data_IF_892119884534
#
_entry.id   IF_892119884534
#
_cell.length_a   1.000
_cell.length_b   1.000
_cell.length_c   1.000
_cell.angle_alpha   90.00
_cell.angle_beta   90.00
_cell.angle_gamma   90.00
#
_symmetry.space_group_name_H-M   'P 1'
#
loop_
_entity.id
_entity.type
_entity.pdbx_description
1 polymer ?
#
# COMPACT_ATOMS: atom_id res chain seq x y z
N UNK A 1 -20.41 9.22 -22.48
CA UNK A 1 -20.91 8.91 -21.06
C UNK A 1 -19.47 8.69 -21.07
N UNK A 2 -19.14 9.21 -19.82
CA UNK A 2 -17.17 8.83 -19.29
C UNK A 2 -17.63 7.90 -18.50
N UNK A 3 -17.14 6.57 -18.61
CA UNK A 3 -17.40 5.50 -17.71
C UNK A 3 -16.04 6.08 -16.89
N UNK A 4 -15.73 6.96 -15.80
CA UNK A 4 -14.92 7.12 -14.78
C UNK A 4 -13.90 5.71 -14.28
N UNK A 5 -12.97 5.51 -14.59
CA UNK A 5 -12.35 4.86 -14.07
C UNK A 5 -12.11 5.23 -11.99
N UNK A 6 -12.40 4.55 -11.35
CA UNK A 6 -12.51 5.06 -9.86
C UNK A 6 -10.93 5.07 -9.40
N UNK A 7 -10.62 5.89 -8.87
CA UNK A 7 -9.10 6.36 -8.08
C UNK A 7 -8.74 4.43 -7.99
N UNK A 8 -9.11 3.60 -7.47
CA UNK A 8 -8.71 2.79 -7.63
C UNK A 8 -8.09 1.93 -8.58
N UNK A 9 -8.99 1.85 -9.51
CA UNK A 9 -8.61 1.12 -11.43
C UNK A 9 -7.68 2.12 -11.78
N UNK A 10 -7.73 3.32 -11.45
CA UNK A 10 -6.46 4.03 -12.39
C UNK A 10 -4.86 3.83 -11.32
N UNK A 11 -5.00 3.76 -10.14
CA UNK A 11 -3.87 3.02 -9.52
C UNK A 11 -3.19 2.00 -10.31
N UNK A 12 -4.52 1.28 -10.02
CA UNK A 12 -3.83 -0.53 -10.72
C UNK A 12 -3.38 -0.81 -11.97
N UNK A 13 -4.27 -0.24 -12.86
CA UNK A 13 -3.51 0.53 -14.14
C UNK A 13 -2.40 0.68 -14.50
N UNK A 14 -1.78 1.72 -13.60
CA UNK A 14 -0.75 2.47 -13.68
C UNK A 14 0.51 1.08 -12.74
N UNK A 15 0.14 0.91 -11.84
CA UNK A 15 0.91 -0.18 -11.46
C UNK A 15 1.15 -1.50 -12.57
N UNK A 16 0.45 -2.02 -13.36
CA UNK A 16 -0.22 -2.79 -13.77
C UNK A 16 0.68 -3.28 -15.05
N UNK A 17 0.61 -2.03 -16.26
CA UNK A 17 1.08 -1.55 -17.55
C UNK A 17 2.39 -1.50 -17.80
N UNK A 18 3.19 -1.58 -16.29
CA UNK A 18 4.78 -1.85 -16.55
C UNK A 18 5.67 -0.63 -17.25
N UNK A 19 4.68 0.49 -18.01
CA UNK A 19 5.55 2.16 -18.32
C UNK A 19 6.38 2.12 -17.79
N UNK A 20 5.90 2.52 -16.14
CA UNK A 20 6.68 3.47 -15.41
C UNK A 20 8.04 2.82 -15.12
N UNK A 21 7.80 1.49 -14.80
CA UNK A 21 8.99 0.70 -14.09
C UNK A 21 9.65 0.48 -15.39
N UNK A 22 9.65 0.26 -16.78
CA UNK A 22 10.32 0.50 -17.67
C UNK A 22 10.38 1.38 -18.36
N UNK A 23 10.28 2.47 -17.80
CA UNK A 23 11.32 3.77 -18.33
C UNK A 23 11.80 4.32 -17.43
N UNK A 24 11.35 4.30 -15.87
CA UNK A 24 12.49 4.92 -14.75
C UNK A 24 12.83 3.88 -13.94
N UNK A 25 12.79 2.75 -14.09
CA UNK A 25 13.11 1.17 -12.71
C UNK A 25 13.68 0.38 -13.54
N UNK A 26 14.83 0.67 -14.43
CA UNK A 26 15.22 -0.83 -15.31
C UNK A 26 15.78 -1.90 -14.72
N UNK A 27 16.10 -0.98 -13.70
CA UNK A 27 17.25 -2.16 -12.50
C UNK A 27 16.15 -2.92 -11.93
N UNK A 28 14.35 -2.67 -11.47
CA UNK A 28 13.52 -3.85 -11.65
C UNK A 28 12.92 -4.37 -12.63
N UNK A 29 13.17 -3.91 -13.98
CA UNK A 29 12.70 -4.41 -15.06
C UNK A 29 13.95 -5.60 -15.88
N UNK A 30 14.95 -5.24 -15.69
CA UNK A 30 15.86 -5.84 -16.91
C UNK A 30 16.96 -6.75 -16.11
N UNK A 31 17.70 -5.87 -14.91
CA UNK A 31 18.67 -6.87 -14.02
C UNK A 31 18.58 -7.42 -12.98
N UNK A 32 17.87 -6.35 -12.15
CA UNK A 32 17.28 -7.26 -10.83
C UNK A 32 17.66 -6.24 -9.98
N UNK A 33 17.52 -6.33 -8.28
CA UNK A 33 17.78 -5.98 -7.74
C UNK A 33 18.11 -6.64 -6.63
N UNK A 34 19.21 -6.18 -5.56
CA UNK A 34 19.15 -6.94 -4.58
C UNK A 34 18.43 -7.59 -3.61
N UNK A 35 18.18 -9.13 -2.75
CA UNK A 35 17.34 -9.31 -2.39
C UNK A 35 17.52 -8.73 -1.04
N UNK A 36 17.62 -7.33 -0.64
CA UNK A 36 17.54 -7.10 0.90
C UNK A 36 16.61 -6.45 0.69
N UNK A 37 15.67 -6.40 2.35
CA UNK A 37 14.51 -5.54 2.41
C UNK A 37 14.36 -4.21 2.33
N UNK A 38 15.57 -3.48 2.47
CA UNK A 38 15.84 -2.07 2.77
C UNK A 38 16.04 -1.59 1.60
N UNK A 39 16.12 -2.42 0.35
CA UNK A 39 16.51 -2.01 -1.19
C UNK A 39 15.39 -2.11 -1.43
N UNK A 40 14.35 -3.53 -1.52
CA UNK A 40 13.48 -3.43 -2.25
C UNK A 40 12.50 -2.45 -1.99
N UNK A 41 12.44 -2.42 -0.39
CA UNK A 41 11.62 -1.69 0.20
C UNK A 41 11.99 0.38 -0.41
N UNK A 42 13.45 0.83 -0.67
CA UNK A 42 13.63 1.76 -1.14
C UNK A 42 13.11 2.28 -2.97
N UNK A 43 13.41 1.37 -3.39
CA UNK A 43 12.94 1.13 -4.93
C UNK A 43 11.04 1.11 -5.00
N UNK A 44 10.90 0.23 -4.30
CA UNK A 44 9.14 0.62 -4.36
C UNK A 44 8.28 1.77 -4.23
N UNK A 45 9.20 2.45 -2.83
CA UNK A 45 8.72 4.26 -2.27
C UNK A 45 8.84 4.92 -3.40
N UNK A 46 10.05 4.81 -4.46
CA UNK A 46 10.68 5.81 -5.33
C UNK A 46 9.35 5.31 -6.45
N UNK A 47 8.97 4.02 -6.75
CA UNK A 47 8.30 3.72 -7.64
C UNK A 47 7.05 3.93 -7.48
N UNK A 48 6.21 3.81 -6.04
CA UNK A 48 4.90 4.53 -5.91
C UNK A 48 5.06 6.07 -5.73
N UNK A 49 5.69 6.96 -5.17
CA UNK A 49 6.10 8.52 -5.85
C UNK A 49 5.68 8.42 -6.84
N UNK A 50 6.37 8.40 -8.12
CA UNK A 50 6.63 8.04 -9.26
C UNK A 50 5.49 7.76 -10.35
N UNK A 51 4.66 6.95 -9.51
CA UNK A 51 2.81 6.32 -9.82
C UNK A 51 2.02 7.28 -10.02
N UNK A 52 2.18 7.93 -8.22
CA UNK A 52 1.10 9.24 -7.69
C UNK A 52 1.77 10.15 -8.46
N UNK A 53 2.63 10.85 -9.09
CA UNK A 53 3.16 12.15 -10.07
C UNK A 53 2.51 11.64 -10.67
N UNK A 54 2.98 10.56 -11.94
CA UNK A 54 1.94 10.34 -12.95
C UNK A 54 0.47 10.60 -13.18
N UNK A 55 0.14 10.42 -11.77
CA UNK A 55 -1.73 9.94 -11.63
C UNK A 55 -1.83 11.35 -11.78
N UNK A 56 -1.18 12.49 -11.67
CA UNK A 56 -1.32 13.94 -11.25
C UNK A 56 -1.56 14.41 -9.59
N UNK A 57 -0.76 12.80 -8.56
CA UNK A 57 -1.05 14.02 -7.25
C UNK A 57 0.70 14.45 -6.59
N UNK A 58 0.27 15.02 -5.86
CA UNK A 58 2.14 15.53 -5.17
C UNK A 58 1.93 14.12 -4.36
N UNK A 59 3.38 13.34 -4.55
CA UNK A 59 3.48 12.10 -3.87
C UNK A 59 4.79 12.22 -2.65
N UNK A 60 4.72 11.83 -1.68
CA UNK A 60 5.37 12.05 -1.00
C UNK A 60 6.02 10.35 -0.31
N UNK A 61 6.95 10.19 -0.06
CA UNK A 61 7.32 8.75 1.00
C UNK A 61 7.81 9.06 2.26
N UNK A 62 7.41 8.04 3.09
CA UNK A 62 7.68 8.22 4.85
C UNK A 62 7.40 9.14 5.49
N UNK A 63 5.81 9.10 4.91
CA UNK A 63 5.07 10.98 5.22
C UNK A 63 4.34 10.40 6.41
N UNK A 64 4.77 11.25 7.70
CA UNK A 64 4.38 11.10 8.71
C UNK A 64 2.97 11.57 9.03
N UNK A 65 1.59 10.67 9.62
CA UNK A 65 0.79 11.05 10.02
C UNK A 65 0.58 11.63 10.55
N UNK A 66 1.35 12.88 10.94
CA UNK A 66 1.21 14.03 12.29
C UNK A 66 0.57 15.05 12.29
N UNK A 67 -0.41 15.20 11.34
CA UNK A 67 -1.61 15.76 10.86
C UNK A 67 -3.09 15.60 11.51
N UNK A 68 -2.58 13.70 12.10
CA UNK A 68 -3.74 13.32 13.26
C UNK A 68 -3.90 13.71 14.56
N UNK A 69 -3.72 14.95 15.17
CA UNK A 69 -4.01 15.51 16.11
C UNK A 69 -3.98 14.51 17.05
N UNK A 70 -5.36 14.06 17.72
CA UNK A 70 -5.20 13.43 19.35
C UNK A 70 -4.72 11.63 18.98
N UNK A 71 -4.73 11.67 17.78
CA UNK A 71 -4.25 9.83 17.43
C UNK A 71 -2.43 9.59 17.54
N UNK A 72 -1.76 10.78 18.04
CA UNK A 72 -0.24 10.96 18.91
C UNK A 72 -0.12 9.81 19.77
N UNK A 73 -1.71 9.19 20.61
CA UNK A 73 -1.33 8.43 21.34
C UNK A 73 -1.83 7.02 21.08
N UNK A 74 -1.36 6.84 19.96
CA UNK A 74 -1.26 5.92 19.23
C UNK A 74 -0.16 5.30 18.77
N UNK A 75 1.07 5.92 18.87
CA UNK A 75 2.25 5.77 18.14
C UNK A 75 2.71 6.64 16.95
N UNK A 76 4.11 6.72 16.61
CA UNK A 76 4.31 7.15 15.70
C UNK A 76 3.55 6.23 14.02
N UNK A 77 2.76 6.68 13.18
CA UNK A 77 2.20 6.26 12.24
C UNK A 77 3.00 6.92 10.93
N UNK A 78 3.80 6.75 10.30
CA UNK A 78 4.67 6.77 9.32
C UNK A 78 3.97 6.09 7.96
N UNK A 79 3.21 6.83 6.86
CA UNK A 79 2.52 5.48 6.12
C UNK A 79 4.23 5.72 5.28
N UNK A 80 4.37 4.45 4.40
CA UNK A 80 5.15 4.52 3.70
C UNK A 80 5.32 5.49 2.13
N UNK A 81 3.95 5.28 2.10
CA UNK A 81 3.50 6.97 0.77
C UNK A 81 2.31 7.27 1.32
N UNK A 82 2.25 8.97 1.17
CA UNK A 82 1.06 9.55 1.24
C UNK A 82 0.81 10.42 -0.25
N UNK A 83 0.20 10.81 -1.08
CA UNK A 83 -0.64 11.24 -2.04
C UNK A 83 -1.15 12.63 -2.07
N UNK A 84 -0.94 13.30 -2.14
CA UNK A 84 -1.94 14.89 -2.02
C UNK A 84 -2.51 15.31 -3.65
N UNK A 85 -3.66 16.00 -3.72
CA UNK A 85 -3.75 16.88 -4.53
C UNK A 85 -3.32 18.23 -4.49
N UNK A 86 -2.84 18.39 -5.69
CA UNK A 86 -2.55 19.82 -5.89
C UNK A 86 -2.73 20.83 -5.96
N UNK A 87 -4.26 20.96 -5.96
CA UNK A 87 -4.62 22.37 -5.69
C UNK A 87 -4.78 22.11 -4.38
N UNK A 88 -5.89 21.59 -3.83
CA UNK A 88 -6.86 21.59 -2.27
C UNK A 88 -5.20 21.29 -1.16
N UNK A 89 -3.79 20.65 -1.89
CA UNK A 89 -2.72 20.06 -0.89
C UNK A 89 -3.41 18.93 0.45
N UNK A 90 -4.98 18.37 0.29
CA UNK A 90 -5.29 17.35 1.03
C UNK A 90 -5.02 16.00 0.71
N UNK A 91 -4.98 15.19 1.56
CA UNK A 91 -4.64 13.79 1.76
C UNK A 91 -5.74 13.13 0.63
N UNK A 92 -5.13 11.96 -0.27
CA UNK A 92 -6.25 11.33 -1.10
C UNK A 92 -5.80 9.83 -0.99
N UNK A 93 -4.51 9.68 -1.16
CA UNK A 93 -4.04 8.14 -1.11
C UNK A 93 -3.02 7.92 -0.29
N UNK A 94 -3.06 7.14 0.61
CA UNK A 94 -2.09 6.43 1.69
C UNK A 94 -1.84 4.88 1.26
N UNK A 95 -0.27 4.74 1.63
CA UNK A 95 0.24 3.39 0.92
C UNK A 95 1.16 2.92 1.94
N UNK A 96 1.07 1.87 2.50
CA UNK A 96 1.70 0.62 3.19
C UNK A 96 2.62 0.24 2.05
N UNK A 97 3.65 -0.03 2.09
CA UNK A 97 4.25 -1.67 1.47
C UNK A 97 5.25 -2.22 2.28
N UNK A 98 4.61 -3.50 2.17
CA UNK A 98 5.68 -4.50 3.16
C UNK A 98 6.46 -5.94 2.57
N UNK A 99 7.07 -6.47 3.18
CA UNK A 99 7.77 -7.76 2.56
C UNK A 99 6.94 -8.68 3.76
N UNK A 100 6.25 -9.96 2.68
CA UNK A 100 5.77 -10.73 3.17
C UNK A 100 6.57 -12.20 3.18
N UNK A 101 6.84 -12.79 4.81
CA UNK A 101 7.45 -13.86 4.66
C UNK A 101 6.40 -14.48 5.42
N UNK A 102 6.77 -16.24 5.40
CA UNK A 102 5.76 -16.88 6.28
C UNK A 102 5.70 -16.85 7.72
N UNK A 103 4.80 -15.94 8.69
CA UNK A 103 4.78 -15.87 10.04
C UNK A 103 4.72 -14.33 10.01
N UNK A 104 4.83 -13.42 9.30
CA UNK A 104 4.81 -12.33 8.87
C UNK A 104 3.34 -11.48 9.21
N UNK A 105 2.24 -12.56 9.18
CA UNK A 105 0.88 -12.18 9.26
C UNK A 105 0.93 -10.66 10.15
N UNK A 106 1.29 -10.80 11.42
CA UNK A 106 1.85 -9.59 12.37
C UNK A 106 2.03 -8.34 11.75
N UNK A 107 2.90 -8.21 11.30
CA UNK A 107 3.63 -7.19 10.60
C UNK A 107 2.52 -6.64 9.26
N UNK A 108 1.96 -7.54 8.54
CA UNK A 108 1.06 -7.01 7.32
C UNK A 108 -0.63 -6.20 7.97
N UNK A 109 -0.37 -7.08 9.57
CA UNK A 109 -2.09 -6.33 10.46
C UNK A 109 -1.54 -5.28 10.89
N UNK A 110 -0.11 -5.17 11.38
CA UNK A 110 0.58 -3.71 11.80
C UNK A 110 0.14 -2.53 10.82
N UNK A 111 0.61 -2.77 9.56
CA UNK A 111 0.27 -2.06 8.43
C UNK A 111 -1.35 -1.39 8.13
N UNK A 112 -1.92 -2.54 7.79
CA UNK A 112 -3.53 -2.48 8.14
C UNK A 112 -3.85 -1.33 9.23
N UNK A 113 -3.57 -1.56 10.54
CA UNK A 113 -3.96 -0.82 11.77
C UNK A 113 -3.47 0.48 11.36
N UNK A 114 -2.26 0.58 10.89
CA UNK A 114 -1.23 1.72 10.25
C UNK A 114 -2.37 2.59 9.30
N UNK A 115 -2.95 1.94 8.43
CA UNK A 115 -3.89 2.59 7.13
C UNK A 115 -5.30 2.72 7.90
N UNK A 116 -5.74 1.83 8.77
CA UNK A 116 -6.87 2.39 9.47
C UNK A 116 -7.35 3.65 10.00
N UNK A 117 -5.66 3.65 11.13
CA UNK A 117 -5.29 5.53 11.95
C UNK A 117 -5.98 6.04 10.57
N UNK A 118 -4.91 6.09 9.86
CA UNK A 118 -4.54 7.42 8.34
C UNK A 118 -6.05 7.71 7.80
N UNK A 119 -6.63 7.04 7.64
CA UNK A 119 -7.73 6.76 7.45
C UNK A 119 -8.95 8.08 8.32
N UNK A 120 -9.21 7.73 9.79
CA UNK A 120 -9.43 8.33 10.81
C UNK A 120 -9.19 9.98 11.09
N UNK A 121 -7.86 9.89 10.54
CA UNK A 121 -6.93 11.18 10.85
C UNK A 121 -7.47 11.91 9.60
N UNK A 122 -7.55 11.81 8.55
CA UNK A 122 -7.46 12.30 7.45
C UNK A 122 -9.11 12.04 6.77
N UNK A 123 -9.96 12.64 7.00
CA UNK A 123 -11.32 12.42 6.46
C UNK A 123 -11.76 13.16 4.83
N UNK A 124 -10.40 13.66 4.31
CA UNK A 124 -10.21 13.61 2.97
C UNK A 124 -9.50 12.66 2.05
N UNK A 125 -9.17 11.78 2.54
CA UNK A 125 -8.92 11.06 2.29
C UNK A 125 -9.73 9.80 1.27
N UNK A 126 -9.56 9.64 0.17
CA UNK A 126 -10.46 8.45 -0.81
C UNK A 126 -9.91 6.91 -0.82
N UNK A 127 -8.51 7.22 -0.44
CA UNK A 127 -8.22 5.60 -0.69
C UNK A 127 -6.70 4.85 0.29
N UNK A 128 -7.24 3.81 0.89
CA UNK A 128 -5.89 3.35 1.47
C UNK A 128 -5.59 2.19 0.09
N UNK A 129 -4.42 1.76 0.78
CA UNK A 129 -3.73 0.50 -0.28
C UNK A 129 -2.25 0.05 0.47
N UNK A 130 -2.26 -1.11 1.02
CA UNK A 130 -1.71 -2.42 1.05
C UNK A 130 -1.50 -2.76 0.04
N UNK A 131 0.32 -2.86 -0.33
CA UNK A 131 0.78 -3.31 -0.96
C UNK A 131 1.60 -4.14 -0.63
N UNK A 132 1.64 -5.57 -0.17
CA UNK A 132 2.65 -6.56 0.50
C UNK A 132 3.17 -7.45 -0.89
N UNK A 133 4.16 -7.22 -0.85
CA UNK A 133 5.48 -8.14 -1.71
C UNK A 133 5.85 -9.33 -0.99
N UNK A 134 6.10 -10.85 -1.96
CA UNK A 134 6.35 -11.86 -1.82
C UNK A 134 8.02 -12.99 -2.86
N UNK A 135 8.64 -12.73 -2.61
CA UNK A 135 9.42 -14.21 -3.29
C UNK A 135 8.09 -15.31 -3.88
N UNK A 136 8.17 -15.64 -5.35
CA UNK A 136 7.24 -16.31 -5.30
C UNK A 136 6.57 -17.19 -4.91
N UNK A 137 6.08 -17.82 -4.90
CA UNK A 137 4.92 -18.99 -3.71
C UNK A 137 4.89 -18.64 -2.64
N UNK A 138 4.88 -17.58 -2.18
CA UNK A 138 4.50 -17.62 -0.63
C UNK A 138 3.17 -16.34 -0.23
N UNK A 139 2.05 -16.53 0.15
CA UNK A 139 1.09 -16.10 0.41
C UNK A 139 0.68 -15.94 1.57
N UNK A 140 0.16 -15.09 2.78
CA UNK A 140 -0.69 -15.13 4.07
C UNK A 140 -1.75 -16.46 3.96
N UNK A 141 -1.50 -17.05 4.69
CA UNK A 141 -2.79 -18.54 5.26
C UNK A 141 -4.44 -17.77 5.10
N UNK A 142 -4.22 -16.56 5.65
CA UNK A 142 -5.59 -16.04 5.46
C UNK A 142 -5.47 -14.77 4.92
N UNK A 143 -5.76 -13.44 4.51
CA UNK A 143 -5.90 -12.10 4.08
C UNK A 143 -6.68 -11.77 4.95
N UNK A 144 -7.97 -12.32 5.29
CA UNK A 144 -9.24 -12.17 5.61
C UNK A 144 -9.08 -11.58 7.51
N UNK A 145 -7.96 -12.48 8.22
CA UNK A 145 -8.03 -12.12 9.49
C UNK A 145 -6.86 -10.93 9.77
N UNK A 146 -6.08 -10.61 8.96
CA UNK A 146 -5.43 -9.19 8.60
C UNK A 146 -5.98 -8.18 8.49
N UNK A 147 -7.09 -8.02 7.72
CA UNK A 147 -7.90 -7.07 7.09
C UNK A 147 -8.90 -6.98 7.90
N UNK A 148 -9.41 -7.86 9.08
CA UNK A 148 -10.88 -7.89 9.90
C UNK A 148 -10.42 -6.45 10.72
N UNK A 149 -9.28 -6.30 11.23
CA UNK A 149 -8.95 -4.64 12.24
C UNK A 149 -9.22 -3.41 11.27
N UNK A 150 -9.36 -3.88 9.89
CA UNK A 150 -9.51 -2.47 9.54
C UNK A 150 -11.03 -2.39 9.21
N UNK A 151 -11.70 -3.31 9.50
CA UNK A 151 -13.52 -3.22 8.72
C UNK A 151 -14.24 -3.12 10.56
N UNK A 152 -13.73 -4.07 11.48
CA UNK A 152 -13.95 -4.06 12.86
C UNK A 152 -13.54 -3.13 13.89
N UNK A 153 -12.15 -2.37 13.64
CA UNK A 153 -11.55 -1.61 14.63
C UNK A 153 -10.59 -2.46 15.59
N UNK A 154 -9.98 -2.02 16.14
CA UNK A 154 -8.99 -2.91 16.81
C UNK A 154 -8.60 -1.96 18.37
N UNK A 155 -7.86 -2.74 19.11
CA UNK A 155 -7.07 -1.97 20.25
C UNK A 155 -5.78 -1.75 20.23
N UNK A 156 -4.68 -0.48 20.38
CA UNK A 156 -3.81 0.09 20.10
C UNK A 156 -3.12 0.50 21.48
N UNK A 157 -2.42 0.63 22.03
CA UNK A 157 -2.19 0.97 23.54
C UNK A 157 -3.08 1.35 24.18
N UNK A 158 -3.79 0.37 24.32
CA UNK A 158 -5.17 0.65 25.59
C UNK A 158 -5.90 1.22 25.15
N UNK A 159 -6.07 2.16 23.98
CA UNK A 159 -7.26 2.86 23.17
C UNK A 159 -7.80 1.85 22.28
N UNK A 160 -9.09 2.18 22.28
CA UNK A 160 -9.80 1.47 21.08
C UNK A 160 -9.99 2.39 20.00
N UNK A 161 -9.60 1.85 18.92
CA UNK A 161 -9.78 2.14 17.58
C UNK A 161 -11.27 2.14 16.28
N UNK A 162 -11.52 3.02 15.68
CA UNK A 162 -12.97 2.94 15.35
C UNK A 162 -12.74 2.13 14.08
N UNK A 163 -13.65 1.74 12.98
CA UNK A 163 -13.21 1.10 12.16
C UNK A 163 -12.65 2.34 11.19
N UNK A 164 -12.18 1.34 9.90
CA UNK A 164 -11.53 2.71 8.89
C UNK A 164 -12.91 3.39 8.16
N UNK A 165 -12.44 4.55 7.48
CA UNK A 165 -13.96 4.99 7.10
C UNK A 165 -13.58 5.32 5.89
N UNK A 166 -12.59 4.74 5.00
CA UNK A 166 -12.40 4.67 3.46
C UNK A 166 -11.97 3.35 3.26
N UNK A 167 -12.13 3.05 1.57
CA UNK A 167 -12.33 2.16 0.91
C UNK A 167 -10.72 0.88 1.27
N UNK A 168 -10.32 0.15 1.37
CA UNK A 168 -8.85 -0.33 1.29
C UNK A 168 -8.78 -1.21 0.28
N UNK A 169 -8.02 -1.11 -0.96
CA UNK A 169 -7.52 -1.62 -1.67
C UNK A 169 -6.12 -2.70 -1.35
N UNK A 170 -5.75 -3.66 -1.63
CA UNK A 170 -5.21 -4.95 -1.66
C UNK A 170 -4.51 -5.39 -2.57
N UNK A 171 -3.00 -5.43 -2.72
CA UNK A 171 -2.25 -5.58 -3.73
C UNK A 171 -1.14 -6.70 -3.46
N UNK A 172 -0.78 -7.76 -4.13
CA UNK A 172 0.31 -8.88 -4.04
C UNK A 172 1.33 -8.22 -4.85
N UNK A 173 2.43 -7.95 -4.74
CA UNK A 173 3.21 -7.97 -5.54
C UNK A 173 4.28 -9.15 -5.56
N UNK A 174 4.19 -9.56 -6.41
CA UNK A 174 5.61 -11.12 -6.67
C UNK A 174 6.96 -10.48 -7.50
N UNK A 175 7.54 -10.71 -6.43
CA UNK A 175 8.92 -10.64 -6.91
C UNK A 175 9.51 -11.85 -7.45
N UNK A 176 10.11 -12.19 -8.57
CA UNK A 176 10.99 -13.62 -8.84
C UNK A 176 12.12 -13.06 -8.96
N UNK A 177 13.40 -14.35 -8.68
CA UNK A 177 14.40 -14.42 -8.67
C UNK A 177 14.69 -13.97 -10.45
N UNK A 178 16.10 -12.85 -10.51
CA UNK A 178 16.84 -13.25 -11.36
C UNK A 178 17.43 -14.07 -12.16
N UNK A 179 18.04 -14.25 -12.95
CA UNK A 179 19.30 -15.30 -13.72
C UNK A 179 20.47 -15.38 -13.08
N UNK A 180 21.03 -14.70 -11.87
CA UNK A 180 21.78 -14.58 -11.04
C UNK A 180 21.49 -15.11 -9.62
N UNK A 181 20.54 -15.90 -9.13
CA UNK A 181 19.68 -16.48 -7.65
C UNK A 181 19.60 -15.85 -6.98
N UNK A 182 20.35 -14.04 -6.81
CA UNK A 182 20.43 -13.14 -5.37
C UNK A 182 20.52 -11.73 -5.73
N UNK A 183 19.97 -11.66 -6.77
CA UNK A 183 18.36 -10.49 -7.41
C UNK A 183 17.47 -10.42 -7.68
N UNK A 184 16.65 -9.87 -7.05
CA UNK A 184 15.21 -9.90 -7.41
C UNK A 184 14.52 -9.03 -8.65
N UNK A 185 13.64 -9.25 -9.84
CA UNK A 185 13.07 -8.72 -10.73
C UNK A 185 11.73 -8.48 -10.32
N UNK A 186 11.06 -7.36 -11.05
CA UNK A 186 9.26 -7.32 -10.68
C UNK A 186 8.65 -8.24 -11.47
N UNK A 187 8.13 -9.43 -11.02
CA UNK A 187 7.42 -10.25 -11.92
C UNK A 187 5.83 -9.54 -12.03
N UNK A 188 4.81 -9.41 -11.12
CA UNK A 188 3.32 -9.20 -11.42
C UNK A 188 2.64 -8.45 -10.43
N UNK A 189 1.67 -7.62 -10.17
CA UNK A 189 1.11 -7.23 -9.68
C UNK A 189 -0.77 -7.61 -9.25
N UNK A 190 -1.04 -8.26 -8.00
CA UNK A 190 -2.23 -8.81 -8.53
C UNK A 190 -3.31 -8.08 -7.18
N UNK A 191 -4.31 -7.81 -7.50
CA UNK A 191 -5.56 -7.18 -7.05
C UNK A 191 -6.22 -8.49 -6.24
N UNK A 192 -6.32 -8.12 -5.19
CA UNK A 192 -7.11 -9.01 -3.71
C UNK A 192 -8.37 -8.46 -4.01
N UNK A 193 -9.57 -8.57 -5.19
CA UNK A 193 -10.83 -8.29 -5.24
C UNK A 193 -11.58 -8.59 -4.39
N UNK A 194 -10.86 -10.14 -3.84
CA UNK A 194 -12.15 -11.13 -2.76
C UNK A 194 -12.25 -10.22 -1.57
N UNK A 195 -11.19 -9.84 -0.91
CA UNK A 195 -11.01 -8.90 0.50
C UNK A 195 -11.65 -7.43 0.45
N UNK A 196 -11.39 -6.96 -0.50
CA UNK A 196 -11.70 -5.74 -0.69
C UNK A 196 -12.95 -5.80 -0.75
N UNK A 197 -14.16 -6.54 -1.75
CA UNK A 197 -15.53 -6.85 -1.79
C UNK A 197 -15.78 -7.15 0.09
N UNK A 198 -15.05 -7.91 0.86
CA UNK A 198 -15.48 -8.16 1.62
C UNK A 198 -15.83 -6.97 3.19
N UNK A 199 -14.62 -5.92 2.60
CA UNK A 199 -14.33 -4.68 3.42
C UNK A 199 -15.73 -3.50 2.87
N UNK A 200 -16.22 -3.76 1.92
CA UNK A 200 -17.23 -3.10 1.19
C UNK A 200 -18.75 -3.65 1.74
N UNK A 201 -18.96 -4.56 2.02
CA UNK A 201 -20.20 -5.30 2.45
C UNK A 201 -20.83 -4.71 3.71
N UNK A 202 -20.86 -3.58 3.76
CA UNK A 202 -22.02 -2.82 4.96
C UNK A 202 -22.20 -1.31 4.11
N UNK A 203 -23.26 -1.67 3.36
CA UNK A 203 -24.31 -0.36 2.87
C UNK A 203 -25.30 -0.64 4.06
#
# INVERSE_FOLDING_TARGET
>A
MNTGHGIHDRIFDALYSGDIIATHFPMLHRRGIPDIDITVHSHFLTFLTTVGQRLGFSAITECPIVWAGDYSKLGDVRADSVWFDRESLNPKVVIEFERFERGDEGKLRQKVENLAIASLASPTLDLALLIYWVRSGSAPRSMESIVDVYRNGFRRRGHDVSPATVPLMIVKCVMRPASDGNSLLLGEFLRDQRNERLLMGRV
#
